data_IF_217843017248
#
_entry.id   IF_217843017248
#
_cell.length_a   1.000
_cell.length_b   1.000
_cell.length_c   1.000
_cell.angle_alpha   90.00
_cell.angle_beta   90.00
_cell.angle_gamma   90.00
#
_symmetry.space_group_name_H-M   'P 1'
#
loop_
_entity.id
_entity.type
_entity.pdbx_description
1 polymer ?
#
# COMPACT_ATOMS: atom_id res chain seq x y z
N UNK A 1 9.22 26.68 9.50
CA UNK A 1 9.82 26.94 10.70
C UNK A 1 8.94 26.46 11.73
N UNK A 2 8.48 25.27 12.08
CA UNK A 2 7.66 24.40 12.95
C UNK A 2 8.04 22.63 13.24
N UNK A 3 9.68 22.69 13.19
CA UNK A 3 10.19 21.28 12.66
C UNK A 3 10.64 20.84 14.78
N UNK A 4 10.79 21.82 15.40
CA UNK A 4 11.72 21.28 16.23
C UNK A 4 11.37 20.43 17.62
N UNK A 5 9.64 20.55 17.60
CA UNK A 5 8.76 19.42 18.60
C UNK A 5 9.09 18.43 18.32
N UNK A 6 8.75 17.76 17.08
CA UNK A 6 8.70 16.70 16.75
C UNK A 6 10.34 15.50 17.00
N UNK A 7 11.44 16.55 16.93
CA UNK A 7 12.60 16.11 16.49
C UNK A 7 13.07 15.60 17.99
N UNK A 8 12.81 16.87 18.67
CA UNK A 8 12.90 16.05 20.51
C UNK A 8 12.19 15.31 20.73
N UNK A 9 10.76 14.81 20.38
CA UNK A 9 10.09 13.84 21.05
C UNK A 9 10.78 12.73 20.68
N UNK A 10 11.18 12.64 18.89
CA UNK A 10 11.24 11.11 18.60
C UNK A 10 13.22 10.66 19.00
N UNK A 11 13.74 11.75 19.32
CA UNK A 11 15.31 11.53 19.76
C UNK A 11 14.81 11.06 21.93
N UNK A 12 14.30 11.94 22.27
CA UNK A 12 13.51 11.61 23.71
C UNK A 12 13.20 9.38 23.54
N UNK A 13 12.48 9.25 22.94
CA UNK A 13 11.38 7.77 22.53
C UNK A 13 13.05 6.85 22.19
N UNK A 14 13.78 7.45 20.79
CA UNK A 14 14.89 6.47 20.60
C UNK A 14 15.47 6.23 22.09
N UNK A 15 16.19 7.18 22.62
CA UNK A 15 17.18 7.17 23.84
C UNK A 15 16.54 6.33 24.90
N UNK A 16 14.99 6.43 24.88
CA UNK A 16 14.06 5.61 25.72
C UNK A 16 14.68 3.84 25.30
N UNK A 17 14.98 3.58 24.41
CA UNK A 17 15.06 2.36 23.61
C UNK A 17 13.72 2.19 22.48
N UNK A 18 12.82 2.76 21.98
CA UNK A 18 12.06 2.60 21.84
C UNK A 18 12.46 2.54 20.21
N UNK A 19 11.95 1.74 19.49
CA UNK A 19 11.82 1.19 17.91
C UNK A 19 10.88 1.84 17.07
N UNK A 20 10.81 2.16 16.21
CA UNK A 20 9.63 2.59 15.07
C UNK A 20 9.45 1.96 13.98
N UNK A 21 8.61 1.94 13.48
CA UNK A 21 8.00 1.41 12.39
C UNK A 21 7.56 2.94 11.20
N UNK A 22 7.55 2.81 9.60
CA UNK A 22 7.22 3.54 8.72
C UNK A 22 6.43 3.17 8.28
N UNK A 23 5.73 3.99 7.70
CA UNK A 23 4.60 4.31 6.46
C UNK A 23 5.14 5.01 5.45
N UNK A 24 5.41 5.02 4.82
CA UNK A 24 5.66 5.79 3.09
C UNK A 24 4.85 5.53 1.99
N UNK A 25 4.14 6.24 1.30
CA UNK A 25 3.32 6.25 -0.23
C UNK A 25 4.34 7.13 -1.03
N UNK A 26 3.82 7.25 -2.31
CA UNK A 26 4.62 7.55 -3.18
C UNK A 26 3.60 7.47 -4.16
N UNK A 27 2.97 9.32 -4.89
CA UNK A 27 2.49 8.90 -5.61
C UNK A 27 2.42 10.27 -7.07
N UNK A 28 1.74 10.17 -8.02
CA UNK A 28 2.62 10.73 -8.61
C UNK A 28 0.75 11.94 -8.81
N UNK A 29 0.92 13.12 -8.51
CA UNK A 29 0.04 14.12 -8.27
C UNK A 29 -0.78 14.27 -10.26
N UNK A 30 -2.00 14.79 -10.21
CA UNK A 30 -2.77 15.17 -11.35
C UNK A 30 -2.02 16.47 -12.04
N UNK A 31 -0.89 17.53 -11.25
CA UNK A 31 -0.02 18.33 -12.07
C UNK A 31 1.61 17.56 -12.12
N UNK A 32 1.52 16.02 -12.67
CA UNK A 32 2.39 15.10 -13.24
C UNK A 32 3.60 15.47 -12.10
N UNK A 33 3.36 15.45 -10.74
CA UNK A 33 4.54 15.66 -9.59
C UNK A 33 4.35 14.75 -8.75
N UNK A 34 5.87 14.11 -8.80
CA UNK A 34 5.98 13.35 -8.17
C UNK A 34 6.60 12.96 -6.45
N UNK A 35 5.89 12.48 -5.44
CA UNK A 35 5.69 12.87 -4.28
C UNK A 35 6.14 11.79 -3.16
N UNK A 36 6.77 11.38 -2.27
CA UNK A 36 7.22 10.43 -1.19
C UNK A 36 6.99 11.05 0.26
N UNK A 37 5.64 11.20 0.79
CA UNK A 37 5.67 11.05 2.56
C UNK A 37 5.82 10.43 2.91
N UNK A 38 6.63 10.34 4.64
CA UNK A 38 6.96 9.49 5.28
C UNK A 38 6.52 9.64 6.58
N UNK A 39 5.82 8.75 7.27
CA UNK A 39 5.54 9.00 8.64
C UNK A 39 6.22 7.62 9.04
N UNK A 40 6.45 8.22 10.98
CA UNK A 40 7.21 7.43 11.72
C UNK A 40 5.95 7.19 12.87
N UNK A 41 5.68 5.81 13.14
CA UNK A 41 4.86 5.09 14.52
C UNK A 41 5.72 4.89 15.67
N UNK A 42 5.38 4.49 16.54
CA UNK A 42 5.89 4.02 17.60
C UNK A 42 4.62 3.50 19.04
N UNK A 43 4.59 2.91 19.45
CA UNK A 43 3.53 2.77 20.66
C UNK A 43 4.57 2.95 22.45
N UNK A 44 3.91 4.49 22.79
CA UNK A 44 4.37 4.34 23.40
C UNK A 44 3.17 5.16 24.77
N UNK A 45 3.20 5.10 26.16
CA UNK A 45 2.33 6.48 26.86
C UNK A 45 1.05 5.41 26.78
N UNK A 46 1.09 3.84 26.52
CA UNK A 46 0.01 3.46 26.14
C UNK A 46 -1.61 3.91 25.19
N UNK A 47 -0.27 4.70 24.00
CA UNK A 47 -1.37 4.87 22.49
C UNK A 47 -0.50 4.34 21.78
N UNK A 48 -0.95 4.57 20.47
CA UNK A 48 0.07 4.97 19.02
C UNK A 48 0.27 6.14 18.91
N UNK A 49 1.12 6.07 18.78
CA UNK A 49 1.70 7.68 18.03
C UNK A 49 2.31 7.56 16.59
N UNK A 50 2.04 9.13 16.23
CA UNK A 50 3.03 8.79 14.68
C UNK A 50 3.68 10.00 14.34
N UNK A 51 4.33 10.73 13.14
CA UNK A 51 4.82 11.79 13.23
C UNK A 51 4.88 12.04 11.68
N UNK A 52 4.53 12.86 10.79
CA UNK A 52 4.73 13.38 9.13
C UNK A 52 6.14 13.74 9.50
N UNK A 53 6.83 12.73 8.56
CA UNK A 53 8.42 13.39 8.95
C UNK A 53 8.69 14.49 8.14
N UNK A 54 7.36 14.07 6.60
CA UNK A 54 7.28 15.08 6.05
C UNK A 54 7.29 14.70 4.46
N UNK A 55 6.86 15.57 3.55
CA UNK A 55 6.98 15.72 2.07
C UNK A 55 8.20 15.59 1.62
N UNK A 56 9.02 14.61 1.10
CA UNK A 56 10.09 14.86 -0.30
C UNK A 56 9.34 14.43 -1.78
N UNK A 57 10.24 15.82 -2.57
CA UNK A 57 9.88 16.01 -4.18
C UNK A 57 10.80 14.85 -4.89
N UNK A 58 9.83 14.24 -5.77
CA UNK A 58 10.97 13.30 -6.33
C UNK A 58 11.09 13.97 -7.89
N UNK A 59 12.19 13.85 -8.33
CA UNK A 59 12.72 14.39 -9.44
C UNK A 59 13.14 13.76 -10.44
N UNK A 60 12.68 13.30 -11.92
CA UNK A 60 12.84 11.80 -12.71
C UNK A 60 12.52 10.67 -12.22
N UNK A 61 13.11 9.43 -12.03
CA UNK A 61 13.19 8.10 -11.63
C UNK A 61 13.25 8.04 -10.57
N UNK A 62 11.98 7.35 -9.46
CA UNK A 62 12.60 6.87 -8.04
C UNK A 62 12.83 5.39 -8.46
N UNK A 63 13.73 4.47 -8.65
CA UNK A 63 13.76 3.43 -8.34
C UNK A 63 14.34 2.69 -6.83
N UNK A 64 14.01 1.56 -6.74
CA UNK A 64 13.69 1.25 -5.26
C UNK A 64 15.03 1.47 -4.43
N UNK A 65 16.58 1.10 -4.86
CA UNK A 65 17.56 2.13 -4.07
C UNK A 65 17.60 3.23 -3.85
N UNK A 66 17.15 4.20 -4.83
CA UNK A 66 16.90 6.00 -4.46
C UNK A 66 15.85 5.94 -3.51
N UNK A 67 14.74 5.29 -3.55
CA UNK A 67 13.71 5.39 -2.72
C UNK A 67 13.89 4.81 -0.99
N UNK A 68 15.27 3.87 -0.60
CA UNK A 68 15.96 3.83 0.15
C UNK A 68 16.80 4.99 0.67
N UNK A 69 17.79 5.37 -0.65
CA UNK A 69 18.53 6.79 0.09
C UNK A 69 17.96 7.50 0.47
N UNK A 70 16.87 8.17 -0.62
CA UNK A 70 15.72 8.85 0.25
C UNK A 70 14.95 9.16 1.53
N UNK A 71 14.92 7.94 1.69
CA UNK A 71 14.35 7.91 3.14
C UNK A 71 14.99 7.42 4.42
N UNK A 72 16.48 6.86 4.12
CA UNK A 72 17.64 7.35 4.73
C UNK A 72 18.27 8.78 4.86
N UNK A 73 18.09 9.49 4.12
CA UNK A 73 18.72 10.98 3.98
C UNK A 73 17.59 11.59 4.93
N UNK A 74 16.22 11.02 4.59
CA UNK A 74 14.91 11.74 5.66
C UNK A 74 14.75 11.63 7.06
N UNK A 75 15.01 10.45 7.19
CA UNK A 75 15.51 9.46 9.15
C UNK A 75 16.67 10.12 9.24
N UNK A 76 17.53 10.90 8.50
CA UNK A 76 18.79 11.23 9.13
C UNK A 76 19.16 12.77 9.92
N UNK A 77 17.88 13.38 9.26
CA UNK A 77 17.21 14.72 9.94
C UNK A 77 16.66 14.59 11.30
N UNK A 78 16.26 13.46 11.71
CA UNK A 78 15.72 13.39 12.86
C UNK A 78 16.80 12.33 14.03
N UNK A 79 17.76 12.06 13.47
CA UNK A 79 18.71 11.00 14.03
C UNK A 79 18.39 9.36 14.38
N UNK A 80 17.49 9.17 13.37
CA UNK A 80 16.86 7.97 13.07
C UNK A 80 17.80 6.93 12.13
N UNK A 81 18.07 5.79 12.54
CA UNK A 81 18.50 5.15 11.50
C UNK A 81 17.94 4.15 11.07
N UNK A 82 17.97 3.69 9.61
CA UNK A 82 17.01 3.07 8.85
C UNK A 82 17.01 1.21 9.19
N UNK A 83 18.05 0.90 9.62
CA UNK A 83 19.08 -0.49 10.13
C UNK A 83 18.77 -0.90 11.40
N UNK A 84 18.80 -0.08 12.36
CA UNK A 84 18.70 -0.34 13.63
C UNK A 84 17.58 0.17 14.40
N UNK A 85 17.43 1.53 13.88
CA UNK A 85 15.70 2.04 14.98
C UNK A 85 14.38 1.55 14.09
N UNK A 86 14.18 1.04 12.93
CA UNK A 86 12.97 0.50 12.53
C UNK A 86 12.90 -0.71 12.10
N UNK A 87 11.76 -1.11 13.21
CA UNK A 87 10.99 -2.20 12.99
C UNK A 87 10.77 -2.78 11.69
N UNK A 88 9.35 -1.93 11.26
CA UNK A 88 9.00 -2.42 9.98
C UNK A 88 8.28 -1.03 9.36
N UNK A 89 8.22 -1.48 7.91
CA UNK A 89 7.59 -0.91 7.04
C UNK A 89 6.45 -1.16 6.57
N UNK A 90 5.43 0.05 6.38
CA UNK A 90 4.20 -0.42 5.36
C UNK A 90 4.58 0.34 4.13
N UNK A 91 4.66 -0.16 3.02
CA UNK A 91 3.91 0.11 1.17
C UNK A 91 3.24 -0.10 0.82
N UNK A 92 2.80 0.41 -0.58
CA UNK A 92 2.27 0.22 -1.44
C UNK A 92 2.61 -1.44 -2.00
N UNK A 93 1.86 -2.09 -2.81
CA UNK A 93 2.22 -3.29 -3.38
C UNK A 93 3.02 -2.77 -5.01
N UNK A 94 3.16 -1.57 -5.00
CA UNK A 94 3.85 -1.40 -6.63
C UNK A 94 5.07 -2.30 -6.61
N UNK A 95 5.89 -2.69 -7.97
CA UNK A 95 7.13 -3.48 -8.27
C UNK A 95 7.97 -2.55 -7.38
N UNK A 96 8.22 -1.68 -7.66
CA UNK A 96 9.25 -0.57 -7.00
C UNK A 96 9.00 -0.83 -5.60
N UNK A 97 7.96 -0.63 -4.53
CA UNK A 97 7.80 -0.52 -3.57
C UNK A 97 8.18 -1.89 -2.46
N UNK A 98 7.76 -2.68 -3.34
CA UNK A 98 7.91 -4.46 -3.03
C UNK A 98 9.82 -4.43 -2.74
N UNK A 99 9.84 -4.38 -3.99
CA UNK A 99 11.86 -4.37 -4.46
C UNK A 99 12.32 -3.33 -3.26
N UNK A 100 11.87 -2.12 -2.96
CA UNK A 100 12.26 -0.96 -1.99
C UNK A 100 12.45 -1.66 -0.34
N UNK A 101 11.26 -2.69 0.28
CA UNK A 101 10.80 -2.82 1.20
C UNK A 101 11.97 -4.26 1.17
N UNK A 102 12.40 -5.42 0.28
CA UNK A 102 13.46 -6.38 0.16
C UNK A 102 14.96 -5.66 0.33
N UNK A 103 15.02 -4.17 -0.04
CA UNK A 103 16.27 -4.00 0.37
C UNK A 103 16.48 -3.04 1.86
N UNK A 104 15.31 -3.21 2.28
CA UNK A 104 15.22 -2.50 4.02
C UNK A 104 15.48 -3.52 4.75
N UNK A 105 16.16 -3.41 5.80
CA UNK A 105 16.39 -4.72 6.90
C UNK A 105 15.44 -4.85 7.77
N UNK A 106 14.19 -4.30 7.63
CA UNK A 106 13.15 -4.27 8.49
C UNK A 106 12.05 -5.02 7.84
N UNK A 107 10.57 -5.35 8.63
CA UNK A 107 9.83 -6.01 8.25
C UNK A 107 8.36 -5.48 7.21
N UNK A 108 8.48 -6.01 5.96
CA UNK A 108 7.75 -5.45 5.00
C UNK A 108 6.06 -5.53 5.10
N UNK A 109 5.24 -4.75 5.06
CA UNK A 109 3.55 -4.68 5.69
C UNK A 109 3.19 -4.24 4.27
N UNK A 110 2.16 -4.63 3.36
CA UNK A 110 2.15 -4.65 2.32
C UNK A 110 0.77 -3.58 2.85
N UNK A 111 0.39 -2.25 1.70
CA UNK A 111 -0.84 -1.21 2.05
C UNK A 111 -1.93 -2.42 2.07
N UNK A 112 -2.75 -2.66 3.36
CA UNK A 112 -4.52 -3.17 2.95
C UNK A 112 -5.29 -1.96 1.84
N UNK A 113 -5.12 -0.75 2.37
CA UNK A 113 -6.12 0.07 1.71
C UNK A 113 -5.77 -0.17 0.22
N UNK A 114 -4.49 -0.37 -0.56
CA UNK A 114 -4.06 -0.79 -1.70
C UNK A 114 -5.09 -2.04 -2.16
N UNK A 115 -4.61 -3.04 -1.45
CA UNK A 115 -5.10 -4.53 -1.78
C UNK A 115 -6.46 -4.33 -1.66
N UNK A 116 -7.00 -4.39 -1.09
CA UNK A 116 -9.10 -3.83 -1.07
C UNK A 116 -9.37 -3.14 -2.01
N UNK A 117 -8.26 -1.67 -2.74
CA UNK A 117 -8.63 -1.34 -3.81
C UNK A 117 -9.16 -2.22 -4.78
N UNK A 118 -7.75 -3.08 -5.09
CA UNK A 118 -7.40 -3.58 -6.11
C UNK A 118 -8.28 -4.78 -6.04
N UNK A 119 -8.81 -5.41 -5.07
CA UNK A 119 -9.88 -6.15 -5.00
C UNK A 119 -11.46 -6.10 -5.43
N UNK A 120 -11.76 -4.64 -4.71
CA UNK A 120 -12.79 -3.90 -5.41
C UNK A 120 -13.08 -3.63 -7.25
N UNK A 121 -11.95 -3.53 -7.40
CA UNK A 121 -11.37 -3.11 -8.87
C UNK A 121 -11.78 -4.54 -9.73
N UNK A 122 -11.36 -5.45 -9.04
CA UNK A 122 -10.58 -6.48 -9.65
C UNK A 122 -12.24 -7.69 -10.08
N UNK A 123 -12.91 -6.88 -8.78
CA UNK A 123 -14.14 -7.92 -8.61
C UNK A 123 -15.37 -6.80 -9.45
N UNK A 124 -15.35 -5.39 -8.78
CA UNK A 124 -16.37 -4.62 -9.65
C UNK A 124 -16.58 -4.25 -11.24
N UNK A 125 -14.89 -3.68 -11.30
CA UNK A 125 -14.86 -2.84 -12.14
C UNK A 125 -14.10 -3.30 -13.46
N UNK A 126 -13.08 -4.39 -13.40
CA UNK A 126 -12.74 -4.86 -14.69
C UNK A 126 -13.84 -5.93 -15.22
N UNK A 127 -13.91 -5.38 -16.60
CA UNK A 127 -14.64 -5.68 -17.71
C UNK A 127 -15.13 -7.18 -17.88
N UNK A 128 -15.96 -7.77 -17.71
CA UNK A 128 -16.46 -8.72 -17.68
C UNK A 128 -16.04 -9.25 -19.65
N UNK A 129 -14.45 -9.53 -20.03
CA UNK A 129 -14.72 -10.13 -21.14
C UNK A 129 -14.44 -11.79 -21.61
N UNK A 130 -14.90 -12.16 -20.17
CA UNK A 130 -14.65 -13.56 -19.69
C UNK A 130 -16.06 -14.41 -19.48
N UNK A 131 -16.79 -13.68 -19.57
CA UNK A 131 -18.57 -14.20 -20.54
C UNK A 131 -18.27 -14.26 -21.60
N UNK A 132 -17.31 -15.07 -21.73
CA UNK A 132 -17.73 -15.41 -23.89
C UNK A 132 -19.16 -15.57 -23.93
N UNK A 133 -19.60 -14.67 -25.07
CA UNK A 133 -21.03 -15.00 -25.45
C UNK A 133 -21.41 -16.33 -25.87
N UNK A 134 -20.83 -17.28 -26.01
CA UNK A 134 -20.99 -18.91 -26.18
C UNK A 134 -21.39 -19.37 -24.60
N UNK A 135 -20.54 -19.11 -23.80
CA UNK A 135 -20.97 -19.38 -22.18
C UNK A 135 -22.17 -19.01 -21.86
N UNK A 136 -23.00 -18.00 -22.18
CA UNK A 136 -23.90 -16.95 -21.41
C UNK A 136 -24.97 -17.73 -22.78
N UNK A 137 -24.44 -17.98 -23.78
CA UNK A 137 -25.79 -19.12 -25.02
C UNK A 137 -26.18 -20.40 -24.63
N UNK A 138 -24.95 -20.82 -23.98
CA UNK A 138 -25.11 -22.28 -23.61
C UNK A 138 -26.01 -22.34 -22.04
N UNK A 139 -25.46 -21.61 -21.26
CA UNK A 139 -26.39 -21.21 -19.82
C UNK A 139 -28.13 -21.50 -20.07
N UNK A 140 -27.67 -20.30 -21.26
CA UNK A 140 -29.70 -20.02 -21.42
C UNK A 140 -30.05 -20.75 -22.84
N UNK A 141 -29.64 -21.63 -23.43
CA UNK A 141 -30.26 -22.98 -24.29
C UNK A 141 -30.40 -24.23 -22.97
N UNK A 142 -29.59 -24.30 -22.41
CA UNK A 142 -29.56 -25.15 -20.90
C UNK A 142 -31.03 -24.96 -20.15
N UNK A 143 -31.06 -23.70 -19.76
CA UNK A 143 -32.44 -23.15 -19.05
C UNK A 143 -33.73 -23.72 -20.51
N UNK A 144 -33.32 -23.14 -21.70
CA UNK A 144 -34.55 -23.07 -22.52
C UNK A 144 -35.14 -24.72 -22.53
N UNK A 145 -33.56 -25.55 -22.62
CA UNK A 145 -33.74 -26.86 -22.81
C UNK A 145 -34.78 -28.03 -21.64
N UNK A 146 -34.53 -27.09 -20.48
CA UNK A 146 -34.97 -27.42 -19.40
C UNK A 146 -36.43 -27.38 -18.72
N UNK A 147 -36.73 -25.82 -19.12
CA UNK A 147 -37.69 -25.27 -19.15
C UNK A 147 -39.25 -26.26 -20.72
N UNK A 148 -38.41 -26.50 -21.52
CA UNK A 148 -38.96 -27.24 -22.56
C UNK A 148 -39.51 -28.67 -22.17
N UNK A 149 -38.41 -29.48 -21.29
CA UNK A 149 -39.00 -30.30 -20.44
C UNK A 149 -39.77 -30.85 -20.08
N UNK A 150 -39.71 -29.48 -18.79
CA UNK A 150 -41.04 -29.61 -17.53
C UNK A 150 -42.35 -29.25 -18.53
N UNK A 151 -42.66 -28.82 -19.75
CA UNK A 151 -44.15 -28.78 -20.37
C UNK A 151 -44.26 -29.94 -21.07
N UNK A 152 -43.53 -30.34 -21.81
CA UNK A 152 -43.59 -32.02 -22.06
C UNK A 152 -44.29 -32.75 -20.97
N UNK A 153 -43.49 -32.85 -19.37
CA UNK A 153 -44.16 -33.69 -18.65
C UNK A 153 -45.75 -33.59 -18.23
N UNK A 154 -46.02 -32.40 -18.39
CA UNK A 154 -47.41 -31.22 -17.75
C UNK A 154 -48.36 -31.75 -18.91
N UNK A 155 -48.68 -32.35 -20.20
CA UNK A 155 -49.42 -32.70 -20.94
C UNK A 155 -49.70 -34.47 -20.71
N UNK A 156 -50.20 -34.62 -19.84
CA UNK A 156 -50.87 -35.89 -19.78
C UNK A 156 -51.99 -35.97 -18.82
#
# INVERSE_FOLDING_TARGET
MRTTIHDRELSQLKETGHRFSLTFDEWTSSSNRRCLNINAHTYANDRALFWNLGLTRIFGSMPATVCVETIRKKLKKFEIDLDEDIVAITTDGASVMVKTGSLVPAFQQLCYAHGLQLGILDVLYKKMSLFDKNQLMMIYLTILMLNQMTTTAGQI
#
